data_IF_401110797478
#
_entry.id   IF_401110797478
#
_cell.length_a   1.000
_cell.length_b   1.000
_cell.length_c   1.000
_cell.angle_alpha   90.00
_cell.angle_beta   90.00
_cell.angle_gamma   90.00
#
_symmetry.space_group_name_H-M   'P 1'
#
loop_
_entity.id
_entity.type
_entity.pdbx_description
1 polymer ?
#
# COMPACT_ATOMS: atom_id res chain seq x y z
N UNK A 1 -31.16 -3.03 6.50
CA UNK A 1 -29.87 -2.07 6.48
C UNK A 1 -28.94 -2.80 6.55
N UNK A 2 -28.15 -2.02 6.28
CA UNK A 2 -25.97 -2.92 5.86
C UNK A 2 -26.02 -3.03 6.91
N UNK A 3 -25.04 -4.55 6.82
CA UNK A 3 -24.07 -4.52 7.89
C UNK A 3 -23.21 -5.19 7.22
N UNK A 4 -22.06 -4.22 7.85
CA UNK A 4 -20.07 -4.11 7.72
C UNK A 4 -20.02 -5.20 9.02
N UNK A 5 -19.07 -6.02 8.27
CA UNK A 5 -18.68 -7.20 8.83
C UNK A 5 -16.96 -6.61 9.42
N UNK A 6 -15.58 -6.08 8.74
CA UNK A 6 -14.86 -5.45 8.91
C UNK A 6 -14.31 -4.48 7.62
N UNK A 7 -12.81 -3.86 7.69
CA UNK A 7 -12.13 -3.09 6.86
C UNK A 7 -11.43 -4.45 6.12
N UNK A 8 -12.46 -4.30 4.36
CA UNK A 8 -11.12 -4.95 3.64
C UNK A 8 -9.77 -4.67 3.69
N UNK A 9 -9.63 -3.46 3.08
CA UNK A 9 -8.11 -3.04 3.31
C UNK A 9 -7.84 -1.69 3.46
N UNK A 10 -6.62 -1.25 4.32
CA UNK A 10 -6.83 0.27 4.23
C UNK A 10 -5.20 0.42 3.55
N UNK A 11 -5.23 1.24 2.69
CA UNK A 11 -3.71 2.47 1.86
C UNK A 11 -3.52 3.31 2.74
N UNK A 12 -2.00 3.39 2.95
CA UNK A 12 -0.92 4.71 3.11
C UNK A 12 -0.15 4.84 1.72
N UNK A 13 0.32 6.01 2.68
CA UNK A 13 1.52 6.52 1.63
C UNK A 13 2.98 5.85 1.88
N UNK A 14 3.80 5.68 1.42
CA UNK A 14 5.54 5.34 1.86
C UNK A 14 6.02 6.46 1.29
N UNK A 15 7.51 5.91 1.88
CA UNK A 15 8.81 7.27 1.24
C UNK A 15 9.57 5.83 -0.01
N UNK A 16 9.54 4.89 0.85
CA UNK A 16 10.73 3.76 0.57
C UNK A 16 9.94 2.48 0.51
N UNK A 17 9.19 1.45 -0.92
CA UNK A 17 8.48 0.49 -0.91
C UNK A 17 9.09 -0.44 0.29
N UNK A 18 10.83 -0.87 -0.33
CA UNK A 18 11.52 -1.97 0.57
C UNK A 18 11.33 -1.69 1.77
N UNK A 19 11.99 -0.58 2.43
CA UNK A 19 12.07 -0.69 4.05
C UNK A 19 10.59 -0.50 4.36
N UNK A 20 9.75 0.07 4.04
CA UNK A 20 8.04 -0.32 4.65
C UNK A 20 7.53 -1.47 4.63
N UNK A 21 8.15 -2.32 3.48
CA UNK A 21 7.56 -3.89 3.61
C UNK A 21 8.78 -4.77 4.53
N UNK A 22 10.01 -4.38 4.42
CA UNK A 22 11.07 -4.97 5.84
C UNK A 22 10.62 -4.79 7.31
N UNK A 23 10.05 -3.62 7.47
CA UNK A 23 9.73 -3.22 8.61
C UNK A 23 8.57 -3.67 8.95
N UNK A 24 7.48 -4.44 8.31
CA UNK A 24 6.26 -4.42 8.40
C UNK A 24 6.02 -6.19 8.75
N UNK A 25 7.48 -7.16 8.14
CA UNK A 25 7.77 -8.37 7.52
C UNK A 25 8.14 -8.54 9.21
N UNK A 26 9.33 -7.69 9.36
CA UNK A 26 10.29 -7.98 10.69
C UNK A 26 9.53 -7.75 12.02
N UNK A 27 8.95 -6.84 12.23
CA UNK A 27 8.35 -6.17 13.48
C UNK A 27 6.93 -6.34 13.79
N UNK A 28 6.32 -7.03 12.77
CA UNK A 28 4.60 -7.01 12.93
C UNK A 28 4.43 -9.04 12.11
N UNK A 29 5.29 -9.37 11.87
CA UNK A 29 4.99 -10.94 10.60
C UNK A 29 4.27 -11.11 10.07
N UNK A 30 4.04 -9.44 9.00
CA UNK A 30 2.95 -9.34 7.77
C UNK A 30 3.76 -9.88 7.09
N UNK A 31 2.52 -11.10 6.09
CA UNK A 31 3.55 -11.41 5.03
C UNK A 31 3.46 -10.67 3.83
N UNK A 32 4.13 -10.52 2.87
CA UNK A 32 4.32 -9.64 2.06
C UNK A 32 3.85 -10.48 0.95
N UNK A 33 2.26 -9.84 -0.23
CA UNK A 33 1.28 -11.02 -0.97
C UNK A 33 1.99 -10.30 -2.49
N UNK A 34 1.95 -9.02 -2.47
CA UNK A 34 2.56 -8.52 -4.32
C UNK A 34 2.56 -6.77 -4.36
N UNK A 35 3.62 -6.59 -4.90
CA UNK A 35 3.78 -5.33 -5.55
C UNK A 35 3.09 -5.41 -7.34
N UNK A 36 2.17 -4.10 -7.21
CA UNK A 36 1.86 -3.62 -8.48
C UNK A 36 2.85 -2.27 -8.96
N UNK A 37 3.17 -2.39 -9.87
CA UNK A 37 3.76 -0.88 -10.47
C UNK A 37 3.22 -1.00 -11.77
N UNK A 38 3.05 0.71 -11.89
CA UNK A 38 2.22 0.77 -13.01
C UNK A 38 2.77 2.54 -13.68
N UNK A 39 2.84 2.85 -15.09
CA UNK A 39 3.30 3.92 -15.09
C UNK A 39 1.78 4.77 -15.41
N UNK A 40 0.79 4.33 -14.91
CA UNK A 40 -0.30 5.67 -15.33
C UNK A 40 -1.07 5.41 -13.93
N UNK A 41 -1.68 6.46 -13.68
CA UNK A 41 -2.88 6.51 -12.56
C UNK A 41 -4.28 5.24 -12.79
N UNK A 42 -4.59 4.70 -12.12
CA UNK A 42 -5.65 3.87 -12.94
C UNK A 42 -6.71 4.54 -13.40
N UNK A 43 -7.72 5.87 -11.93
CA UNK A 43 -8.79 6.30 -12.30
C UNK A 43 -8.35 7.36 -13.07
N UNK A 44 -7.65 7.87 -13.51
CA UNK A 44 -7.23 9.23 -14.28
C UNK A 44 -6.22 8.88 -15.78
N UNK A 45 -5.76 7.84 -15.81
CA UNK A 45 -4.96 7.57 -16.44
C UNK A 45 -3.96 9.02 -16.99
N UNK A 46 -3.42 9.61 -16.28
CA UNK A 46 -2.32 10.18 -16.08
C UNK A 46 -1.10 9.89 -15.98
N UNK A 47 -0.03 10.05 -16.90
CA UNK A 47 1.19 9.71 -16.76
C UNK A 47 1.85 9.91 -15.62
N UNK A 48 1.77 9.65 -14.45
CA UNK A 48 2.38 9.30 -12.98
C UNK A 48 2.21 7.98 -12.27
N UNK A 49 3.61 7.61 -12.39
CA UNK A 49 4.13 5.94 -11.86
C UNK A 49 4.11 6.16 -10.68
N UNK A 50 3.44 4.54 -10.66
CA UNK A 50 3.40 4.54 -8.33
C UNK A 50 4.05 2.80 -8.77
N UNK A 51 3.82 2.47 -7.33
CA UNK A 51 4.26 1.33 -6.67
C UNK A 51 2.95 1.14 -5.92
N UNK A 52 2.35 0.04 -5.78
CA UNK A 52 1.40 -0.57 -4.96
C UNK A 52 1.31 -1.54 -4.34
N UNK A 53 1.69 -1.78 -2.49
CA UNK A 53 2.49 -2.98 -1.90
C UNK A 53 0.81 -3.48 -0.83
N UNK A 54 1.16 -4.36 -0.99
CA UNK A 54 0.36 -5.37 -0.12
C UNK A 54 0.78 -6.26 0.88
N UNK A 55 0.26 -6.04 1.91
CA UNK A 55 0.81 -7.37 3.01
C UNK A 55 -0.54 -7.75 3.78
N UNK A 56 -0.74 -9.32 4.17
CA UNK A 56 -1.40 -9.81 4.94
C UNK A 56 -0.99 -9.35 6.38
N UNK A 57 -2.30 -8.64 6.74
CA UNK A 57 -2.12 -8.33 8.31
C UNK A 57 -3.00 -8.89 8.96
N UNK A 58 -3.04 -10.29 9.02
CA UNK A 58 -4.10 -11.50 9.11
C UNK A 58 -5.64 -11.33 9.53
N UNK A 59 -6.29 -12.40 9.70
CA UNK A 59 -7.42 -12.40 9.78
C UNK A 59 -8.36 -11.87 8.50
N UNK A 60 -7.85 -11.88 7.23
CA UNK A 60 -8.49 -11.70 5.76
C UNK A 60 -7.86 -9.71 6.06
N UNK A 61 -7.70 -9.50 6.45
CA UNK A 61 -7.28 -7.82 6.49
C UNK A 61 -6.14 -7.83 5.93
N UNK A 62 -5.84 -6.87 4.90
CA UNK A 62 -4.59 -6.15 3.79
C UNK A 62 -4.31 -4.82 4.28
N UNK A 63 -3.26 -4.52 4.93
CA UNK A 63 -2.26 -3.42 4.52
C UNK A 63 -1.68 -2.69 3.39
N UNK A 64 -1.71 -1.65 2.62
CA UNK A 64 -1.33 -1.04 1.16
C UNK A 64 -0.61 0.14 1.77
N UNK A 65 0.50 0.01 0.82
CA UNK A 65 1.09 1.08 1.00
C UNK A 65 1.24 1.46 -1.12
N UNK A 66 1.52 2.99 -1.06
CA UNK A 66 1.47 3.15 -2.24
C UNK A 66 2.74 4.48 -2.01
N UNK A 67 3.81 3.72 -2.90
CA UNK A 67 5.06 4.63 -3.26
C UNK A 67 5.02 5.68 -4.42
N UNK A 68 5.22 6.76 -4.09
CA UNK A 68 4.58 7.86 -5.50
C UNK A 68 5.87 8.79 -4.93
N UNK A 69 6.70 8.66 -5.98
CA UNK A 69 8.15 9.28 -6.19
C UNK A 69 8.02 10.80 -7.01
N UNK A 70 6.95 11.01 -7.52
CA UNK A 70 6.93 12.56 -8.06
C UNK A 70 5.87 13.32 -7.05
N UNK A 71 5.33 12.72 -5.73
CA UNK A 71 4.76 13.35 -5.14
C UNK A 71 5.53 14.06 -4.17
N UNK A 72 5.45 15.45 -3.41
CA UNK A 72 5.80 16.00 -2.24
C UNK A 72 6.18 15.04 -1.06
N UNK A 73 7.60 15.35 -0.15
CA UNK A 73 8.12 14.35 0.98
C UNK A 73 6.84 14.32 1.99
N UNK A 74 6.42 13.27 2.77
CA UNK A 74 5.31 12.87 3.55
C UNK A 74 5.81 13.79 4.78
N UNK A 75 5.01 14.54 5.57
CA UNK A 75 5.21 15.20 7.00
C UNK A 75 5.88 16.34 6.95
N UNK A 76 5.81 17.16 5.69
CA UNK A 76 6.70 18.44 5.75
C UNK A 76 5.42 19.19 6.15
#
# INVERSE_FOLDING_TARGET
MINIKQIHHVAYRCHDAKETVEFYQEYLNMDFLVAIAEDRVPSTKAPDPYMHLFLDAGQGNILAFFELPNSPKMGT
#
